data_IF_359837923032
#
_entry.id   IF_359837923032
#
_cell.length_a   1.000
_cell.length_b   1.000
_cell.length_c   1.000
_cell.angle_alpha   90.00
_cell.angle_beta   90.00
_cell.angle_gamma   90.00
#
_symmetry.space_group_name_H-M   'P 1'
#
loop_
_entity.id
_entity.type
_entity.pdbx_description
1 polymer ?
#
# COMPACT_ATOMS: atom_id res chain seq x y z
N UNK A 1 -6.05 -13.71 -18.97
CA UNK A 1 -5.39 -13.40 -17.63
C UNK A 1 -4.96 -12.14 -18.00
N UNK A 2 -5.75 -11.49 -16.98
CA UNK A 2 -5.21 -10.01 -17.17
C UNK A 2 -4.31 -9.56 -16.04
N UNK A 3 -2.96 -9.05 -16.24
CA UNK A 3 -2.49 -8.44 -15.14
C UNK A 3 -1.96 -7.04 -15.76
N UNK A 4 -2.60 -6.32 -14.28
CA UNK A 4 -3.00 -4.90 -14.73
C UNK A 4 -1.09 -4.13 -13.92
N UNK A 5 -0.35 -3.37 -14.55
CA UNK A 5 0.46 -2.66 -13.77
C UNK A 5 -0.05 -1.37 -13.78
N UNK A 6 -0.27 -0.85 -12.44
CA UNK A 6 -0.12 0.63 -11.94
C UNK A 6 0.90 1.23 -11.64
N UNK A 7 1.46 2.33 -11.82
CA UNK A 7 2.23 2.89 -11.84
C UNK A 7 1.76 4.89 -11.58
N UNK A 8 1.81 5.42 -10.48
CA UNK A 8 1.42 6.70 -10.45
C UNK A 8 2.63 7.40 -9.88
N UNK A 9 3.12 8.71 -9.97
CA UNK A 9 4.33 9.55 -9.52
C UNK A 9 3.99 10.50 -9.43
N UNK A 10 4.72 11.44 -8.07
CA UNK A 10 4.32 12.71 -8.28
C UNK A 10 3.09 13.53 -7.96
N UNK A 11 2.72 13.11 -6.96
CA UNK A 11 1.13 13.04 -6.50
C UNK A 11 0.95 14.24 -5.28
N UNK A 12 0.02 15.04 -4.98
CA UNK A 12 -0.13 16.27 -4.34
C UNK A 12 -1.77 16.47 -4.15
N UNK A 13 -2.26 16.07 -3.03
CA UNK A 13 -3.31 16.40 -2.71
C UNK A 13 -4.61 15.51 -3.48
N UNK A 14 -3.74 13.87 -3.80
CA UNK A 14 -4.88 12.68 -4.49
C UNK A 14 -5.53 12.18 -3.67
N UNK A 15 -6.92 11.15 -4.47
CA UNK A 15 -7.10 10.11 -4.05
C UNK A 15 -7.10 9.23 -4.89
N UNK A 16 -6.41 8.05 -4.47
CA UNK A 16 -6.25 7.00 -5.62
C UNK A 16 -7.04 5.93 -4.81
N UNK A 17 -7.81 5.24 -5.28
CA UNK A 17 -8.64 3.66 -4.99
C UNK A 17 -8.67 2.67 -5.87
N UNK A 18 -7.92 1.77 -5.76
CA UNK A 18 -7.91 0.54 -6.69
C UNK A 18 -8.66 -0.80 -5.93
N UNK A 19 -9.44 -1.44 -6.55
CA UNK A 19 -10.51 -2.77 -6.13
C UNK A 19 -10.43 -3.75 -7.04
N UNK A 20 -10.47 -4.74 -6.19
CA UNK A 20 -10.72 -5.95 -7.29
C UNK A 20 -9.00 -6.82 -7.79
N UNK A 21 -8.59 -6.37 -7.44
CA UNK A 21 -6.74 -6.65 -8.19
C UNK A 21 -6.61 -8.25 -7.99
N UNK A 22 -6.21 -8.64 -8.99
CA UNK A 22 -6.07 -10.19 -9.48
C UNK A 22 -4.64 -10.65 -9.57
N UNK A 23 -4.12 -9.45 -10.14
CA UNK A 23 -2.82 -10.28 -10.76
C UNK A 23 -2.23 -9.01 -10.95
N UNK A 24 -1.54 -8.01 -9.85
CA UNK A 24 -0.79 -6.66 -10.54
C UNK A 24 -0.29 -6.28 -9.36
N UNK A 25 0.83 -5.29 -10.32
CA UNK A 25 1.78 -4.50 -9.64
C UNK A 25 1.24 -3.48 -8.93
N UNK A 26 1.54 -2.54 -7.85
CA UNK A 26 1.17 -1.19 -7.87
C UNK A 26 2.32 -0.55 -7.12
N UNK A 27 2.49 0.55 -8.09
CA UNK A 27 3.65 1.60 -7.49
C UNK A 27 3.77 2.71 -7.34
N UNK A 28 3.45 3.24 -6.45
CA UNK A 28 3.33 4.86 -5.82
C UNK A 28 4.31 5.06 -5.31
N UNK A 29 4.74 6.74 -6.19
CA UNK A 29 5.87 7.54 -5.29
C UNK A 29 5.81 8.75 -5.59
N UNK A 30 6.16 9.14 -4.75
CA UNK A 30 6.38 10.42 -4.42
C UNK A 30 4.88 11.83 -4.22
N UNK A 31 4.43 10.76 -2.68
CA UNK A 31 3.03 11.55 -2.33
C UNK A 31 3.30 12.50 -1.46
N UNK A 32 2.16 13.33 -1.49
CA UNK A 32 2.30 14.31 -0.44
C UNK A 32 0.72 15.02 -0.34
N UNK A 33 0.27 14.41 0.81
CA UNK A 33 -1.16 14.50 1.67
C UNK A 33 -2.18 13.81 0.76
N UNK A 34 -2.10 12.73 0.71
CA UNK A 34 -2.62 11.89 -0.35
C UNK A 34 -3.33 11.00 0.53
N UNK A 35 -4.68 10.56 0.03
CA UNK A 35 -5.56 8.89 0.10
C UNK A 35 -4.94 8.14 -0.75
N UNK A 36 -4.51 7.05 -0.25
CA UNK A 36 -4.52 5.68 -0.78
C UNK A 36 -4.99 4.66 0.00
N UNK A 37 -6.39 4.51 -1.12
CA UNK A 37 -7.20 2.52 -0.60
C UNK A 37 -7.11 1.70 -1.46
N UNK A 38 -6.54 0.54 -1.00
CA UNK A 38 -6.64 -0.80 -2.26
C UNK A 38 -6.90 -1.76 -1.44
N UNK A 39 -7.94 -2.21 -2.09
CA UNK A 39 -8.76 -3.56 -1.66
C UNK A 39 -9.14 -4.60 -2.49
N UNK A 40 -8.79 -5.87 -1.89
CA UNK A 40 -9.28 -6.73 -2.98
C UNK A 40 -8.07 -7.39 -3.38
N UNK A 41 -6.67 -7.33 -3.07
CA UNK A 41 -5.56 -8.09 -4.14
C UNK A 41 -5.83 -9.27 -3.45
N UNK A 42 -5.46 -10.26 -4.59
CA UNK A 42 -5.41 -11.79 -4.51
C UNK A 42 -3.81 -12.58 -4.85
N UNK A 43 -3.47 -11.71 -5.36
CA UNK A 43 -1.41 -12.44 -5.86
C UNK A 43 -0.85 -10.67 -6.36
N UNK A 44 0.02 -10.06 -5.75
CA UNK A 44 0.34 -8.53 -6.36
C UNK A 44 1.84 -8.52 -5.72
N UNK A 45 1.93 -7.21 -6.23
CA UNK A 45 3.42 -6.16 -5.19
C UNK A 45 2.58 -4.77 -5.16
N UNK A 46 3.05 -4.61 -3.89
CA UNK A 46 2.62 -2.95 -3.82
C UNK A 46 3.86 -2.61 -3.05
N UNK A 47 4.03 -1.44 -3.61
CA UNK A 47 5.00 -0.61 -3.43
C UNK A 47 5.03 0.72 -3.04
N UNK A 48 4.71 1.39 -2.31
CA UNK A 48 4.48 3.04 -2.18
C UNK A 48 5.94 3.58 -1.57
N UNK A 49 6.14 4.70 -1.70
CA UNK A 49 7.94 5.27 -1.44
C UNK A 49 7.54 6.52 -1.22
N UNK A 50 8.36 7.19 -0.82
CA UNK A 50 8.07 8.79 -0.93
C UNK A 50 7.04 9.68 -0.20
N UNK A 51 6.27 9.38 1.03
CA UNK A 51 5.40 9.42 1.35
C UNK A 51 5.40 10.96 2.14
N UNK A 52 4.20 11.73 2.52
CA UNK A 52 4.63 12.67 3.13
C UNK A 52 2.88 13.18 3.55
N UNK A 53 2.25 13.13 4.71
CA UNK A 53 1.28 13.57 5.36
C UNK A 53 -0.12 12.54 4.42
N UNK A 54 0.33 11.37 4.87
CA UNK A 54 -0.76 10.32 3.81
C UNK A 54 -1.26 9.66 4.57
N UNK A 55 -2.64 8.79 4.09
CA UNK A 55 -3.36 8.20 5.05
C UNK A 55 -3.34 6.76 3.88
N UNK A 56 -3.09 5.68 4.03
CA UNK A 56 -2.82 4.52 3.77
C UNK A 56 -3.88 3.58 4.23
N UNK A 57 -4.60 2.81 3.17
CA UNK A 57 -5.34 1.68 3.76
C UNK A 57 -4.94 0.77 2.80
N UNK A 58 -5.07 -0.62 3.40
CA UNK A 58 -4.63 -2.03 2.34
C UNK A 58 -5.55 -2.80 3.34
N UNK A 59 -6.86 -3.40 2.25
CA UNK A 59 -7.20 -4.42 2.69
C UNK A 59 -7.70 -5.31 1.76
N UNK A 60 -7.80 -6.76 2.62
CA UNK A 60 -8.14 -8.01 2.03
C UNK A 60 -6.89 -8.82 1.09
N UNK A 61 -5.67 -8.89 1.49
CA UNK A 61 -4.33 -9.43 1.40
C UNK A 61 -4.40 -10.24 1.07
N UNK A 62 -3.87 -11.03 -0.48
CA UNK A 62 -3.67 -12.65 -0.29
C UNK A 62 -2.39 -12.62 -1.02
N UNK A 63 -1.34 -13.48 -0.73
CA UNK A 63 -0.35 -13.66 -1.65
C UNK A 63 0.40 -12.29 -2.01
N UNK A 64 0.79 -11.23 -1.55
CA UNK A 64 0.92 -10.00 -1.45
C UNK A 64 2.02 -9.86 -0.84
N UNK A 65 3.22 -9.13 -1.56
CA UNK A 65 4.24 -8.44 -1.13
C UNK A 65 4.22 -6.52 -0.98
N UNK A 66 3.48 -6.39 0.37
CA UNK A 66 3.62 -5.10 0.67
C UNK A 66 4.99 -4.12 1.02
N UNK A 67 5.76 -3.20 0.57
CA UNK A 67 6.52 -2.27 0.32
C UNK A 67 5.83 -0.86 0.60
N UNK A 68 6.83 -0.23 2.16
CA UNK A 68 6.44 0.65 2.69
C UNK A 68 7.75 1.57 2.97
N UNK A 69 7.88 2.65 2.59
CA UNK A 69 9.19 2.78 2.17
C UNK A 69 9.65 4.55 2.70
N UNK A 70 10.05 5.32 2.95
CA UNK A 70 10.58 6.94 3.06
C UNK A 70 9.07 7.67 3.34
N UNK A 71 8.42 7.17 4.62
CA UNK A 71 7.47 7.50 5.36
C UNK A 71 7.46 8.67 6.06
N UNK A 72 6.72 9.82 6.00
CA UNK A 72 6.52 11.08 6.89
C UNK A 72 5.93 11.78 7.63
N UNK A 73 5.14 11.35 8.72
CA UNK A 73 3.59 12.03 8.99
C UNK A 73 2.34 11.31 8.58
N UNK A 74 2.88 9.79 8.77
CA UNK A 74 1.80 8.99 7.55
C UNK A 74 0.93 7.99 8.63
N UNK A 75 -0.25 7.90 8.41
CA UNK A 75 -0.87 6.62 8.70
C UNK A 75 -1.40 5.43 7.72
N UNK A 76 -0.70 4.48 7.97
CA UNK A 76 -0.95 3.33 7.39
C UNK A 76 -1.29 1.99 8.22
N UNK A 77 -2.71 1.69 7.96
CA UNK A 77 -3.92 0.50 7.80
C UNK A 77 -3.69 -0.98 6.92
N UNK A 78 -3.11 -1.43 7.70
CA UNK A 78 -3.14 -2.56 6.90
C UNK A 78 -4.04 -4.12 7.69
N UNK A 79 -4.92 -4.36 6.95
CA UNK A 79 -6.40 -5.00 7.88
C UNK A 79 -5.95 -6.56 6.26
N UNK A 80 -6.32 -8.18 7.27
CA UNK A 80 -6.42 -8.87 6.61
C UNK A 80 -5.65 -10.27 5.20
N UNK A 81 -4.16 -9.97 5.78
CA UNK A 81 -3.19 -10.01 4.99
C UNK A 81 -2.89 -11.99 5.40
N UNK A 82 -3.59 -12.73 4.00
CA UNK A 82 -2.28 -13.70 4.14
C UNK A 82 -1.63 -14.54 3.42
N UNK A 83 -1.00 -15.05 3.92
CA UNK A 83 0.58 -15.58 3.20
C UNK A 83 1.38 -14.49 2.43
N UNK A 84 1.69 -13.26 2.96
CA UNK A 84 2.40 -11.96 2.22
C UNK A 84 3.25 -11.54 3.31
N UNK A 85 3.86 -11.00 3.11
CA UNK A 85 5.43 -9.86 3.45
C UNK A 85 4.97 -8.56 3.43
N UNK A 86 5.20 -7.84 4.62
CA UNK A 86 4.83 -6.24 4.79
C UNK A 86 6.35 -6.45 4.88
N UNK A 87 6.68 -5.38 4.52
CA UNK A 87 8.50 -4.30 5.01
C UNK A 87 8.04 -3.48 5.15
N UNK A 88 8.71 -2.37 6.10
CA UNK A 88 8.57 -1.22 6.12
C UNK A 88 9.92 -0.55 6.70
N UNK A 89 10.17 0.73 5.62
CA UNK A 89 11.59 1.06 6.03
C UNK A 89 11.55 3.14 6.10
N UNK A 90 12.19 3.00 6.96
CA UNK A 90 12.52 4.70 7.44
C UNK A 90 10.99 5.74 7.73
N UNK A 91 9.70 5.59 8.55
CA UNK A 91 9.20 5.80 8.87
C UNK A 91 9.38 6.62 10.00
N UNK A 92 9.13 8.01 9.76
CA UNK A 92 9.32 9.41 11.04
C UNK A 92 7.35 10.13 11.06
N UNK A 93 7.51 9.72 12.04
CA UNK A 93 6.37 10.27 13.43
C UNK A 93 5.21 9.65 12.36
N UNK A 94 4.81 8.82 11.97
CA UNK A 94 3.77 7.72 11.36
C UNK A 94 3.00 6.54 12.49
N UNK A 95 1.80 6.71 11.92
CA UNK A 95 1.16 5.64 12.77
C UNK A 95 1.11 4.38 11.48
N UNK A 96 1.25 2.80 12.29
CA UNK A 96 0.91 1.73 11.41
C UNK A 96 -0.10 1.21 12.55
N UNK A 97 -1.43 0.77 11.58
CA UNK A 97 -2.24 -0.52 12.55
C UNK A 97 -2.35 -1.38 11.80
N UNK A 98 -1.90 -2.80 12.46
CA UNK A 98 -2.04 -3.93 11.73
C UNK A 98 -3.29 -4.70 12.42
N UNK A 99 -4.20 -5.82 11.86
CA UNK A 99 -5.08 -6.64 11.76
C UNK A 99 -5.05 -7.66 10.90
N UNK A 100 -5.43 -8.90 11.57
CA UNK A 100 -5.60 -10.27 11.25
C UNK A 100 -4.78 -10.32 9.88
N UNK A 101 -3.18 -10.65 10.62
CA UNK A 101 -2.49 -10.98 9.75
C UNK A 101 -1.65 -12.30 9.69
N UNK A 102 -2.09 -13.06 8.60
CA UNK A 102 -1.22 -14.09 8.88
C UNK A 102 0.06 -14.17 7.87
N UNK A 103 0.94 -13.52 8.52
CA UNK A 103 2.11 -13.44 7.50
C UNK A 103 3.32 -14.86 7.84
N UNK A 104 3.71 -15.27 6.48
CA UNK A 104 4.50 -16.30 6.36
C UNK A 104 5.65 -15.76 6.59
#
# INVERSE_FOLDING_TARGET
MKRDIVTLGNMKRDTVTLRDMKRDIVTLAYMKRDIVTLRNLKRGIVTLGNMKRDTVTLRNLKRDIVTLAYMKRDIVTLRNLKRGIVTLRNLKRGIVTLGNMNVT
#
